data_IF_349088154572
#
_entry.id   IF_349088154572
#
_cell.length_a   1.000
_cell.length_b   1.000
_cell.length_c   1.000
_cell.angle_alpha   90.00
_cell.angle_beta   90.00
_cell.angle_gamma   90.00
#
_symmetry.space_group_name_H-M   'P 1'
#
loop_
_entity.id
_entity.type
_entity.pdbx_description
1 polymer ?
#
# COMPACT_ATOMS: atom_id res chain seq x y z
N UNK A 1 1.00 -12.76 -6.11
CA UNK A 1 0.64 -11.22 -6.66
C UNK A 1 1.35 -10.35 -6.25
N UNK A 2 2.20 -9.46 -6.72
CA UNK A 2 2.66 -8.51 -6.01
C UNK A 2 1.52 -7.20 -6.28
N UNK A 3 0.84 -6.59 -4.94
CA UNK A 3 -0.30 -5.55 -5.82
C UNK A 3 1.16 -4.04 -5.74
N UNK A 4 0.87 -3.94 -6.73
CA UNK A 4 1.95 -2.56 -6.79
C UNK A 4 1.13 -1.55 -6.69
N UNK A 5 0.54 -1.20 -5.19
CA UNK A 5 0.24 0.12 -4.61
C UNK A 5 1.26 0.95 -3.36
N UNK A 6 2.45 0.57 -3.67
CA UNK A 6 3.36 1.24 -2.83
C UNK A 6 2.80 2.40 -2.90
N UNK A 7 2.84 3.44 -3.88
CA UNK A 7 2.72 4.31 -3.58
C UNK A 7 1.40 5.35 -3.08
N UNK A 8 0.71 4.66 -2.96
CA UNK A 8 -1.01 4.55 -2.21
C UNK A 8 -0.43 4.87 -0.56
N UNK A 9 0.10 3.37 -0.21
CA UNK A 9 0.32 2.90 0.76
C UNK A 9 1.54 3.84 1.47
N UNK A 10 2.32 4.51 0.51
CA UNK A 10 3.50 5.25 0.98
C UNK A 10 2.83 6.60 1.53
N UNK A 11 2.12 7.23 0.97
CA UNK A 11 0.90 8.60 1.07
C UNK A 11 0.30 8.56 2.12
N UNK A 12 -0.28 7.76 2.20
CA UNK A 12 -1.35 7.30 3.22
C UNK A 12 -0.36 7.09 4.74
N UNK A 13 0.69 6.29 4.72
CA UNK A 13 2.03 5.78 5.91
C UNK A 13 2.79 7.35 6.04
N UNK A 14 2.73 8.48 5.70
CA UNK A 14 3.21 9.85 5.22
C UNK A 14 2.15 10.28 6.09
N UNK A 15 0.62 10.89 5.41
CA UNK A 15 -0.29 11.36 6.65
C UNK A 15 -0.01 10.92 7.48
N UNK A 16 -0.33 9.42 8.06
CA UNK A 16 -0.42 8.89 9.47
C UNK A 16 0.69 9.26 10.16
N UNK A 17 1.90 9.31 9.70
CA UNK A 17 3.00 10.27 10.40
C UNK A 17 3.43 11.44 10.69
N UNK A 18 2.74 12.04 9.84
CA UNK A 18 2.24 13.45 9.77
C UNK A 18 1.40 13.94 10.72
N UNK A 19 0.26 13.38 10.89
CA UNK A 19 -0.62 13.74 11.57
C UNK A 19 -0.64 12.75 13.43
N UNK A 20 0.04 11.72 13.60
CA UNK A 20 0.59 11.43 15.11
C UNK A 20 1.12 12.66 15.60
N UNK A 21 2.53 12.71 14.85
CA UNK A 21 3.48 13.78 15.41
C UNK A 21 3.08 15.43 15.32
N UNK A 22 1.83 15.65 15.06
CA UNK A 22 1.31 17.00 14.87
C UNK A 22 0.41 16.96 15.95
N UNK A 23 -0.21 15.88 16.36
CA UNK A 23 -1.46 16.04 17.13
C UNK A 23 -1.12 15.17 18.69
N UNK A 24 -0.20 14.29 18.32
CA UNK A 24 -0.19 13.62 19.62
C UNK A 24 1.21 14.24 20.97
N UNK A 25 0.52 14.26 21.94
CA UNK A 25 1.60 14.36 22.92
C UNK A 25 2.75 14.29 22.39
N UNK A 26 4.16 14.68 23.07
CA UNK A 26 5.50 14.53 22.79
C UNK A 26 6.00 13.29 23.55
N UNK A 27 5.16 12.22 23.70
CA UNK A 27 5.97 10.96 24.05
C UNK A 27 5.86 9.93 22.80
N UNK A 28 7.77 9.97 22.50
CA UNK A 28 8.40 9.72 21.37
C UNK A 28 7.66 8.39 21.01
N UNK A 29 7.59 7.60 22.51
CA UNK A 29 7.11 5.84 22.30
C UNK A 29 5.77 5.48 21.58
N UNK A 30 4.97 6.93 22.64
CA UNK A 30 3.60 6.26 21.85
C UNK A 30 3.35 6.99 20.30
N UNK A 31 3.79 8.23 19.87
CA UNK A 31 3.97 8.11 18.33
C UNK A 31 4.44 7.30 17.63
N UNK A 32 5.76 6.35 18.05
CA UNK A 32 6.19 5.43 17.02
C UNK A 32 4.58 4.11 16.89
N UNK A 33 4.51 3.99 18.60
CA UNK A 33 3.18 2.83 18.13
C UNK A 33 1.96 2.95 17.64
N UNK A 34 1.48 4.26 17.86
CA UNK A 34 0.69 5.41 16.87
C UNK A 34 1.02 5.07 15.38
N UNK A 35 1.93 5.36 15.15
CA UNK A 35 2.33 5.27 13.51
C UNK A 35 2.58 3.32 12.62
N UNK A 36 3.05 2.85 13.82
CA UNK A 36 3.24 1.49 13.40
C UNK A 36 1.56 0.73 13.54
N UNK A 37 1.38 0.72 14.50
CA UNK A 37 -0.69 0.32 14.04
C UNK A 37 -1.55 1.32 13.07
N UNK A 38 -1.72 2.53 12.93
CA UNK A 38 -2.24 3.33 12.28
C UNK A 38 -1.93 2.28 10.98
N UNK A 39 -0.56 2.49 10.32
CA UNK A 39 0.05 2.43 9.15
C UNK A 39 -0.55 0.60 8.98
N UNK A 40 -0.11 0.10 9.57
CA UNK A 40 -0.48 -1.27 9.45
C UNK A 40 -1.94 -1.77 9.33
N UNK A 41 -2.83 -0.73 10.23
CA UNK A 41 -4.30 -1.19 9.59
C UNK A 41 -4.80 -0.15 8.04
N UNK A 42 -4.30 0.63 7.81
CA UNK A 42 -4.34 1.38 6.30
C UNK A 42 -4.15 0.45 5.58
N UNK A 43 -3.98 -0.31 5.63
CA UNK A 43 -3.81 -1.76 4.29
C UNK A 43 -5.71 -2.22 4.42
N UNK A 44 -6.28 -2.44 5.32
CA UNK A 44 -7.59 -2.65 5.38
C UNK A 44 -8.62 -1.90 4.81
N UNK A 45 -7.95 -0.32 4.48
CA UNK A 45 -9.07 0.05 3.60
C UNK A 45 -8.51 0.44 2.35
N UNK A 46 -7.09 0.56 2.02
CA UNK A 46 -6.48 0.92 0.98
C UNK A 46 -6.58 -0.69 0.03
N UNK A 47 -6.34 -2.10 0.39
CA UNK A 47 -6.65 -3.22 -0.62
C UNK A 47 -7.65 -3.15 -1.09
N UNK A 48 -8.84 -3.25 -0.01
CA UNK A 48 -10.07 -3.53 -0.68
C UNK A 48 -10.74 -2.63 -1.63
N UNK A 49 -10.43 -1.36 -1.72
CA UNK A 49 -10.48 0.23 -2.28
C UNK A 49 -9.92 -0.47 -3.86
N UNK A 50 -8.68 -0.72 -3.66
CA UNK A 50 -8.15 -1.41 -5.26
C UNK A 50 -8.11 -2.48 -5.64
N UNK A 51 -8.76 -3.59 -4.41
CA UNK A 51 -9.47 -5.14 -5.49
C UNK A 51 -10.40 -5.03 -5.93
N UNK A 52 -11.14 -3.75 -5.69
CA UNK A 52 -12.12 -3.65 -6.35
C UNK A 52 -12.49 -2.63 -7.76
N UNK A 53 -11.46 -1.64 -7.33
CA UNK A 53 -11.65 -0.39 -8.91
C UNK A 53 -10.44 -0.05 -9.38
N UNK A 54 -9.02 -0.80 -8.62
CA UNK A 54 -7.80 -0.64 -9.49
C UNK A 54 -7.35 -1.58 -10.67
N UNK A 55 -6.65 -0.93 -11.87
CA UNK A 55 -5.99 -1.71 -12.59
C UNK A 55 -5.30 -2.84 -12.14
N UNK A 56 -5.53 -4.28 -11.80
CA UNK A 56 -4.16 -5.11 -11.58
C UNK A 56 -4.75 -6.55 -11.88
N UNK A 57 -3.95 -6.65 -13.05
CA UNK A 57 -4.27 -7.99 -13.50
C UNK A 57 -3.90 -9.10 -12.67
N UNK A 58 -4.01 -10.49 -12.64
CA UNK A 58 -3.94 -11.34 -11.74
C UNK A 58 -2.08 -12.06 -12.21
N UNK A 59 -1.74 -11.96 -13.03
CA UNK A 59 -0.28 -12.16 -13.68
C UNK A 59 0.35 -11.07 -14.45
N UNK A 60 0.98 -10.75 -13.69
CA UNK A 60 2.30 -9.46 -14.86
C UNK A 60 2.34 -9.88 -16.56
N UNK A 61 2.11 -9.39 -17.37
CA UNK A 61 2.01 -9.53 -18.86
C UNK A 61 3.20 -8.33 -19.50
N UNK A 62 4.10 -9.29 -18.87
CA UNK A 62 6.12 -8.22 -19.87
C UNK A 62 5.72 -8.41 -21.13
N UNK A 63 4.62 -8.65 -21.72
CA UNK A 63 4.66 -8.32 -23.27
C UNK A 63 3.82 -7.49 -23.33
N UNK A 64 2.97 -6.82 -22.54
CA UNK A 64 2.04 -6.02 -22.69
C UNK A 64 2.73 -4.73 -22.47
N UNK A 65 3.09 -4.07 -23.59
CA UNK A 65 3.60 -2.47 -23.11
C UNK A 65 3.49 -1.39 -22.73
N UNK A 66 1.75 -1.41 -22.99
CA UNK A 66 0.74 -0.71 -21.62
C UNK A 66 1.21 -1.62 -20.20
N UNK A 67 1.07 -2.37 -19.77
CA UNK A 67 1.41 -3.23 -18.43
C UNK A 67 2.83 -2.86 -17.72
N UNK A 68 3.70 -2.78 -18.45
CA UNK A 68 5.08 -2.38 -18.18
C UNK A 68 5.65 -1.21 -18.50
N UNK A 69 5.02 -0.16 -19.22
CA UNK A 69 5.19 1.30 -19.13
C UNK A 69 4.38 1.80 -17.86
N UNK A 70 3.05 1.51 -17.44
CA UNK A 70 2.48 1.66 -16.34
C UNK A 70 3.13 1.35 -14.68
N UNK A 71 3.63 0.51 -14.81
CA UNK A 71 4.71 -0.24 -13.97
C UNK A 71 5.77 0.53 -13.58
N UNK A 72 6.71 1.06 -14.93
CA UNK A 72 7.78 2.09 -14.90
C UNK A 72 7.38 3.46 -14.14
N UNK A 73 6.39 3.56 -15.04
CA UNK A 73 5.74 5.19 -14.03
C UNK A 73 5.77 5.29 -12.59
N UNK A 74 4.51 4.35 -12.23
CA UNK A 74 4.49 3.54 -10.69
C UNK A 74 5.77 3.40 -10.00
N UNK A 75 6.71 2.65 -10.52
CA UNK A 75 7.80 2.53 -9.57
C UNK A 75 8.78 3.95 -9.72
N UNK A 76 9.25 4.71 -10.93
CA UNK A 76 9.56 5.99 -10.65
C UNK A 76 9.12 6.65 -9.63
N UNK A 77 7.49 6.84 -9.82
CA UNK A 77 6.72 8.07 -8.66
C UNK A 77 6.98 7.55 -7.31
N UNK A 78 6.68 6.35 -7.09
CA UNK A 78 6.71 5.45 -5.58
C UNK A 78 8.58 6.09 -5.50
N UNK A 79 9.74 5.99 -6.09
CA UNK A 79 11.12 6.38 -5.99
C UNK A 79 11.07 7.56 -5.77
N UNK A 80 10.23 8.51 -6.44
CA UNK A 80 10.24 10.03 -5.77
C UNK A 80 9.32 10.43 -4.37
N UNK A 81 8.36 9.42 -4.17
CA UNK A 81 7.48 9.85 -2.51
C UNK A 81 8.66 9.57 -1.77
N UNK A 82 9.35 8.44 -1.83
CA UNK A 82 10.77 8.10 -0.84
C UNK A 82 11.94 9.46 -1.08
N UNK A 83 12.17 9.94 -1.81
CA UNK A 83 13.16 11.15 -1.65
C UNK A 83 12.80 12.39 -1.74
N UNK A 84 11.79 12.55 -1.88
CA UNK A 84 11.21 13.87 -0.86
C UNK A 84 10.50 14.03 0.17
N UNK A 85 9.91 12.60 0.64
CA UNK A 85 9.54 12.72 1.98
C UNK A 85 9.86 11.75 2.92
N UNK A 86 11.38 11.70 2.93
CA UNK A 86 12.50 11.14 3.60
C UNK A 86 11.74 10.42 4.94
N UNK A 87 11.88 11.59 5.52
CA UNK A 87 11.52 11.91 7.23
C UNK A 87 9.90 11.24 7.48
N UNK A 88 9.86 10.96 6.86
CA UNK A 88 8.29 10.06 6.82
C UNK A 88 8.53 8.56 6.65
N UNK A 89 9.62 8.78 6.69
CA UNK A 89 9.98 6.91 6.79
C UNK A 89 9.33 5.77 7.40
N UNK A 90 9.43 5.84 8.70
CA UNK A 90 8.52 4.73 9.42
C UNK A 90 7.19 4.78 9.08
N UNK A 91 6.42 5.75 8.80
CA UNK A 91 5.15 5.52 8.06
C UNK A 91 5.06 4.46 7.10
N UNK A 92 5.78 5.61 6.01
CA UNK A 92 6.02 4.28 4.71
C UNK A 92 6.21 3.08 4.89
N UNK A 93 7.00 2.83 6.04
CA UNK A 93 7.51 0.86 6.04
C UNK A 93 5.76 0.36 6.92
N UNK A 94 5.52 1.73 8.02
CA UNK A 94 4.50 1.09 8.62
C UNK A 94 3.08 0.41 7.92
N UNK A 95 3.15 0.99 6.70
CA UNK A 95 1.86 1.31 5.66
C UNK A 95 2.35 0.01 4.90
N UNK A 96 3.58 -0.79 4.51
CA UNK A 96 3.64 -1.35 3.97
C UNK A 96 3.92 -2.70 4.38
N UNK A 97 3.87 -3.12 6.15
CA UNK A 97 4.46 -4.24 6.71
C UNK A 97 3.73 -5.34 6.20
N UNK A 98 2.26 -5.74 5.91
CA UNK A 98 1.32 -6.35 5.35
C UNK A 98 1.91 -7.21 4.02
N UNK A 99 2.42 -5.87 3.30
CA UNK A 99 3.17 -6.74 2.48
C UNK A 99 4.49 -7.56 2.89
N UNK A 100 5.04 -6.87 3.21
CA UNK A 100 6.62 -7.90 3.69
C UNK A 100 6.15 -8.87 4.20
N UNK A 101 4.72 -8.52 5.13
CA UNK A 101 5.09 -10.49 5.86
C UNK A 101 4.24 -11.29 5.11
N UNK A 102 3.71 -10.86 4.34
CA UNK A 102 2.90 -12.29 3.58
C UNK A 102 3.90 -12.05 2.12
N UNK A 103 4.24 -10.78 1.58
CA UNK A 103 4.86 -11.13 0.30
C UNK A 103 6.39 -11.84 0.50
N UNK A 104 6.72 -11.39 1.49
CA UNK A 104 8.54 -11.36 1.58
C UNK A 104 8.33 -12.98 2.28
N UNK A 105 7.07 -13.51 3.26
CA UNK A 105 7.64 -14.59 3.73
C UNK A 105 7.22 -15.79 2.51
N UNK A 106 6.95 -15.78 1.28
CA UNK A 106 6.45 -16.13 0.52
C UNK A 106 7.38 -15.84 -0.42
N UNK A 107 8.25 -14.94 -0.72
CA UNK A 107 9.33 -15.08 -1.10
C UNK A 107 10.64 -15.80 -0.70
N UNK A 108 10.79 -15.86 0.67
CA UNK A 108 12.38 -16.85 1.56
C UNK A 108 11.02 -18.66 1.23
N UNK A 109 10.45 -19.08 0.93
CA UNK A 109 9.99 -20.01 0.86
C UNK A 109 10.67 -20.32 -1.09
N UNK A 110 10.72 -19.35 -1.43
CA UNK A 110 11.38 -20.11 -2.84
C UNK A 110 12.94 -19.97 -2.74
N UNK A 111 13.45 -20.31 -1.38
CA UNK A 111 14.97 -20.14 -1.67
C UNK A 111 15.04 -21.29 -0.65
N UNK A 112 13.70 -22.01 -0.26
CA UNK A 112 13.84 -23.20 0.66
C UNK A 112 14.57 -23.25 2.10
N UNK A 113 14.14 -22.08 2.69
CA UNK A 113 14.94 -21.41 4.15
C UNK A 113 13.95 -21.96 5.12
N UNK A 114 12.51 -22.00 4.95
CA UNK A 114 11.88 -22.17 6.27
C UNK A 114 10.41 -23.07 5.47
N UNK A 115 9.93 -24.40 6.00
CA UNK A 115 8.46 -25.07 5.77
C UNK A 115 7.58 -24.55 6.59
N UNK A 116 7.16 -23.31 6.69
CA UNK A 116 6.11 -23.05 7.50
C UNK A 116 4.61 -22.97 6.50
N UNK A 117 3.72 -23.64 7.14
CA UNK A 117 2.44 -23.83 6.32
C UNK A 117 1.35 -22.34 6.24
N UNK A 118 1.73 -21.60 6.75
CA UNK A 118 0.90 -20.48 6.97
C UNK A 118 1.35 -19.69 5.72
N UNK A 119 2.30 -19.79 4.62
CA UNK A 119 2.89 -18.89 3.32
C UNK A 119 2.19 -19.72 2.31
N UNK A 120 0.95 -20.63 2.08
CA UNK A 120 0.35 -20.74 1.19
C UNK A 120 -0.99 -19.51 0.71
N UNK A 121 -1.32 -18.56 1.67
CA UNK A 121 -2.50 -18.06 1.86
C UNK A 121 -1.75 -16.50 2.69
N UNK A 122 -2.38 -15.13 2.30
CA UNK A 122 -2.04 -14.19 2.55
C UNK A 122 -2.96 -13.96 3.83
N UNK A 123 -2.40 -14.60 4.99
CA UNK A 123 -2.65 -14.54 6.36
C UNK A 123 -3.22 -13.21 6.81
N UNK A 124 -2.02 -12.09 6.88
CA UNK A 124 -2.20 -11.20 7.35
C UNK A 124 -3.22 -10.13 6.72
N UNK A 125 -3.09 -10.35 5.21
CA UNK A 125 -3.82 -9.30 3.95
C UNK A 125 -5.46 -9.74 4.77
N UNK A 126 -6.03 -11.42 4.35
CA UNK A 126 -7.05 -12.02 4.83
C UNK A 126 -7.62 -11.38 6.46
N UNK A 127 -6.79 -11.49 7.40
CA UNK A 127 -7.27 -10.96 8.87
C UNK A 127 -7.34 -9.51 8.76
N UNK A 128 -6.49 -8.66 8.55
CA UNK A 128 -6.70 -7.43 8.08
C UNK A 128 -8.02 -6.79 7.54
N UNK A 129 -8.23 -7.46 6.09
CA UNK A 129 -8.90 -6.76 5.01
C UNK A 129 -10.01 -7.44 5.07
N UNK A 130 -10.28 -8.40 6.39
CA UNK A 130 -12.07 -8.83 6.04
C UNK A 130 -12.96 -8.61 6.60
N UNK A 131 -12.95 -7.31 7.76
CA UNK A 131 -14.26 -6.72 8.02
C UNK A 131 -14.86 -5.44 6.62
N UNK A 132 -13.76 -5.05 6.03
CA UNK A 132 -13.91 -3.86 4.68
C UNK A 132 -14.31 -4.93 3.39
N UNK A 133 -14.04 -5.93 3.47
CA UNK A 133 -14.24 -6.73 2.23
C UNK A 133 -15.38 -7.66 2.06
N UNK A 134 -16.18 -7.90 3.95
CA UNK A 134 -17.70 -7.66 4.72
C UNK A 134 -18.33 -6.98 3.70
N UNK A 135 -17.93 -5.86 4.30
CA UNK A 135 -19.14 -4.72 3.59
C UNK A 135 -18.84 -3.85 2.20
N UNK A 136 -17.88 -4.67 1.54
CA UNK A 136 -18.01 -4.25 0.04
C UNK A 136 -18.79 -5.62 -0.84
N UNK A 137 -18.91 -6.31 -0.52
CA UNK A 137 -19.76 -8.20 -0.34
C UNK A 137 -21.00 -7.27 -1.68
N UNK A 138 -20.79 -7.59 -3.11
CA UNK A 138 -21.35 -7.36 -4.21
C UNK A 138 -21.28 -6.21 -4.99
N UNK A 139 -20.20 -5.42 -4.48
CA UNK A 139 -19.45 -4.45 -5.45
C UNK A 139 -18.43 -5.37 -6.58
N UNK A 140 -19.02 -5.69 -7.66
CA UNK A 140 -18.60 -6.06 -8.69
C UNK A 140 -17.21 -5.09 -8.97
N UNK A 141 -16.32 -5.06 -9.07
CA UNK A 141 -14.85 -4.88 -9.83
C UNK A 141 -14.24 -5.57 -11.18
N UNK A 142 -13.47 -4.61 -12.07
CA UNK A 142 -12.85 -5.34 -13.36
C UNK A 142 -11.82 -5.15 -12.95
N UNK A 143 -10.79 -5.62 -12.61
CA UNK A 143 -9.34 -5.55 -12.43
C UNK A 143 -8.44 -5.30 -13.46
N UNK A 144 -9.27 -6.37 -15.05
CA UNK A 144 -8.10 -6.22 -15.76
C UNK A 144 -8.20 -5.38 -16.49
N UNK A 145 -9.21 -3.91 -16.58
CA UNK A 145 -9.53 -3.20 -17.52
C UNK A 145 -8.51 -2.52 -17.22
N UNK A 146 -7.25 -2.13 -18.03
CA UNK A 146 -6.38 -0.65 -18.18
C UNK A 146 -7.46 0.38 -17.86
N UNK A 147 -8.56 1.22 -17.97
CA UNK A 147 -9.13 1.77 -17.14
C UNK A 147 -9.41 2.18 -15.98
N UNK A 148 -9.06 0.90 -15.23
CA UNK A 148 -8.83 0.99 -13.96
C UNK A 148 -7.54 1.39 -12.97
N UNK A 149 -6.74 2.36 -14.34
CA UNK A 149 -5.49 2.98 -13.62
C UNK A 149 -5.74 4.20 -13.25
N UNK A 150 -7.32 4.79 -13.82
CA UNK A 150 -7.40 6.17 -13.86
C UNK A 150 -8.02 6.03 -11.95
N UNK A 151 -8.31 5.70 -11.37
CA UNK A 151 -9.03 5.72 -9.48
C UNK A 151 -7.76 5.92 -8.97
N UNK A 152 -6.56 4.73 -9.08
CA UNK A 152 -5.36 4.66 -8.73
C UNK A 152 -4.28 6.40 -8.66
N UNK A 153 -4.68 6.57 -10.02
CA UNK A 153 -3.58 8.17 -10.58
C UNK A 153 -4.20 9.17 -9.67
N UNK A 154 -5.65 9.32 -9.97
CA UNK A 154 -6.72 10.32 -9.66
C UNK A 154 -6.22 10.12 -7.52
N UNK A 155 -6.42 9.35 -6.94
CA UNK A 155 -6.25 8.85 -5.57
C UNK A 155 -4.89 9.34 -5.24
N UNK A 156 -3.66 9.06 -5.67
CA UNK A 156 -1.93 9.23 -6.05
C UNK A 156 -1.92 10.96 -6.09
N UNK A 157 -2.38 10.93 -7.17
CA UNK A 157 -2.51 12.38 -6.91
C UNK A 157 -3.36 13.65 -5.88
N UNK A 158 -4.31 13.27 -4.92
CA UNK A 158 -4.85 13.59 -4.39
C UNK A 158 -4.27 13.69 -3.08
N UNK A 159 -3.71 12.40 -2.71
CA UNK A 159 -3.23 11.79 -1.61
C UNK A 159 -1.46 12.77 -1.83
N UNK A 160 -0.94 13.00 -2.84
CA UNK A 160 0.31 13.72 -3.14
C UNK A 160 -0.12 15.18 -3.17
N UNK A 161 -0.83 16.16 -2.89
CA UNK A 161 -1.39 17.43 -3.15
C UNK A 161 -1.69 17.50 -1.67
N UNK A 162 -2.28 17.00 -1.31
CA UNK A 162 -2.97 17.01 0.33
C UNK A 162 -1.42 16.53 1.03
N UNK A 163 -0.58 16.02 0.90
CA UNK A 163 0.78 15.59 1.60
C UNK A 163 1.51 17.16 1.49
N UNK A 164 1.86 17.45 0.15
CA UNK A 164 2.23 18.28 -0.12
C UNK A 164 1.81 20.01 0.77
N UNK A 165 1.07 20.08 0.69
CA UNK A 165 0.32 21.38 1.27
C UNK A 165 0.29 21.06 2.91
N UNK A 166 0.06 19.64 3.61
CA UNK A 166 -0.45 20.32 4.84
C UNK A 166 1.42 20.06 5.40
N UNK A 167 2.25 19.76 4.10
CA UNK A 167 3.51 18.93 5.16
C UNK A 167 4.12 20.54 4.82
N UNK A 168 4.29 21.34 3.83
CA UNK A 168 4.66 22.61 3.54
C UNK A 168 4.16 24.15 3.33
N UNK A 169 3.36 24.28 4.18
CA UNK A 169 2.39 25.30 3.87
C UNK A 169 1.66 25.38 5.32
#
# INVERSE_FOLDING_TARGET
MIKIQSSTHFLIGILIQFLVIQFIPNTVWLSIILILIFGFLSHALIDPFAAKFTYHPPKADWNDRFWVSYHIGIYIYTGLIIIFFWQYWLGMIASIIPDILDWGARALRKYKFFHLEWYDKPYVHNFINRPVLFLLKGVEGDTNKRTGVIPEIVLDAILSVIAVLIIYF
#
